data_IF_679895563839
#
_entry.id   IF_679895563839
#
_cell.length_a   1.000
_cell.length_b   1.000
_cell.length_c   1.000
_cell.angle_alpha   90.00
_cell.angle_beta   90.00
_cell.angle_gamma   90.00
#
_symmetry.space_group_name_H-M   'P 1'
#
loop_
_entity.id
_entity.type
_entity.pdbx_description
1 polymer ?
#
# COMPACT_ATOMS: atom_id res chain seq x y z
N UNK A 1 16.97 -33.94 -27.66
CA UNK A 1 18.32 -32.61 -27.30
C UNK A 1 17.71 -31.51 -26.66
N UNK A 2 16.63 -31.60 -25.79
CA UNK A 2 15.65 -30.74 -25.03
C UNK A 2 16.05 -30.94 -23.60
N UNK A 3 15.84 -32.42 -23.10
CA UNK A 3 15.86 -32.42 -21.93
C UNK A 3 16.85 -31.84 -21.09
N UNK A 4 18.32 -31.91 -21.56
CA UNK A 4 19.45 -31.99 -21.15
C UNK A 4 19.70 -30.11 -21.00
N UNK A 5 19.40 -29.61 -21.85
CA UNK A 5 19.24 -28.29 -22.69
C UNK A 5 18.62 -27.55 -20.94
N UNK A 6 17.21 -27.83 -21.10
CA UNK A 6 16.52 -27.50 -20.21
C UNK A 6 17.07 -27.64 -18.99
N UNK A 7 17.57 -28.49 -18.07
CA UNK A 7 18.16 -29.05 -17.03
C UNK A 7 19.25 -27.81 -16.91
N UNK A 8 20.44 -27.43 -17.79
CA UNK A 8 21.16 -26.78 -17.80
C UNK A 8 20.92 -25.49 -17.53
N UNK A 9 20.06 -24.90 -18.26
CA UNK A 9 19.73 -23.42 -18.68
C UNK A 9 18.72 -23.18 -16.88
N UNK A 10 17.86 -24.61 -16.30
CA UNK A 10 17.31 -24.10 -14.94
C UNK A 10 18.43 -24.06 -13.77
N UNK A 11 19.27 -25.15 -13.73
CA UNK A 11 20.48 -24.91 -12.86
C UNK A 11 21.12 -23.79 -13.22
N UNK A 12 21.45 -22.80 -14.20
CA UNK A 12 21.78 -21.97 -14.20
C UNK A 12 20.93 -20.78 -13.64
N UNK A 13 19.79 -20.77 -14.15
CA UNK A 13 18.67 -19.49 -13.56
C UNK A 13 18.97 -19.59 -11.99
N UNK A 14 18.84 -21.17 -11.36
CA UNK A 14 18.46 -21.00 -10.25
C UNK A 14 19.93 -20.56 -9.45
N UNK A 15 20.65 -21.06 -9.52
CA UNK A 15 22.13 -20.48 -9.25
C UNK A 15 22.27 -18.62 -8.87
N UNK A 16 22.02 -17.89 -10.25
CA UNK A 16 22.45 -17.06 -10.11
C UNK A 16 20.65 -16.21 -9.29
N UNK A 17 19.64 -16.79 -9.21
CA UNK A 17 18.21 -16.75 -8.50
C UNK A 17 19.06 -16.67 -6.68
N UNK A 18 19.56 -17.74 -6.45
CA UNK A 18 20.25 -17.86 -5.23
C UNK A 18 21.07 -17.02 -4.86
N UNK A 19 22.29 -16.26 -5.83
CA UNK A 19 23.13 -15.60 -5.50
C UNK A 19 22.13 -13.84 -5.01
N UNK A 20 21.63 -13.48 -5.77
CA UNK A 20 20.78 -12.54 -6.31
C UNK A 20 19.95 -11.97 -4.37
N UNK A 21 18.91 -13.08 -4.41
CA UNK A 21 18.25 -13.30 -3.06
C UNK A 21 19.41 -13.19 -1.80
N UNK A 22 20.51 -14.26 -1.66
CA UNK A 22 21.53 -13.64 -1.01
C UNK A 22 21.87 -12.93 -0.68
N UNK A 23 22.21 -11.74 -1.58
CA UNK A 23 22.85 -10.36 -1.87
C UNK A 23 21.89 -9.32 -1.88
N UNK A 24 20.73 -9.33 -1.86
CA UNK A 24 19.62 -8.33 -1.76
C UNK A 24 19.58 -7.62 -1.17
N UNK A 25 19.78 -6.14 -1.03
CA UNK A 25 19.44 -4.75 0.01
C UNK A 25 18.38 -4.22 -0.36
N UNK A 26 17.81 -4.21 0.91
CA UNK A 26 16.55 -3.23 1.21
C UNK A 26 16.74 -1.85 1.37
N UNK A 27 16.60 -1.08 0.52
CA UNK A 27 16.53 0.61 0.60
C UNK A 27 15.35 1.14 1.43
N UNK A 28 15.27 0.81 2.50
CA UNK A 28 13.96 1.70 2.88
C UNK A 28 13.71 3.35 2.91
N UNK A 29 14.36 4.12 2.77
CA UNK A 29 14.58 5.35 2.05
C UNK A 29 14.27 5.46 1.23
N UNK A 30 14.38 4.43 -0.01
CA UNK A 30 13.47 4.47 -1.48
C UNK A 30 12.24 3.74 -1.20
N UNK A 31 11.71 3.26 -0.62
CA UNK A 31 10.57 2.20 0.09
C UNK A 31 9.58 3.61 0.52
N UNK A 32 9.56 4.18 1.19
CA UNK A 32 9.11 5.20 2.04
C UNK A 32 8.94 6.59 0.83
N UNK A 33 10.24 7.21 0.12
CA UNK A 33 9.69 8.02 -0.62
C UNK A 33 8.80 7.35 -1.78
N UNK A 34 8.59 6.37 -2.26
CA UNK A 34 7.72 5.58 -3.48
C UNK A 34 6.38 5.51 -3.20
N UNK A 35 6.67 5.04 -1.63
CA UNK A 35 4.91 5.07 -0.97
C UNK A 35 4.18 6.55 -1.03
N UNK A 36 5.40 7.51 -0.82
CA UNK A 36 4.75 8.57 -0.41
C UNK A 36 4.63 9.59 -1.56
N UNK A 37 5.10 9.16 -2.96
CA UNK A 37 5.29 9.62 -4.26
C UNK A 37 3.39 9.92 -4.52
N UNK A 38 2.66 9.45 -4.10
CA UNK A 38 1.35 9.40 -4.76
C UNK A 38 0.58 10.41 -3.40
N UNK A 39 1.28 11.11 -2.98
CA UNK A 39 0.92 12.03 -1.56
C UNK A 39 -0.53 11.24 -0.77
N UNK A 40 -0.32 9.87 -0.46
CA UNK A 40 -1.33 9.21 0.40
C UNK A 40 -2.34 8.73 -0.63
N UNK A 41 -3.13 9.06 -2.14
CA UNK A 41 -3.58 8.78 -2.55
C UNK A 41 -4.00 7.21 -3.06
N UNK A 42 -2.71 6.33 -3.22
CA UNK A 42 -3.00 4.76 -2.72
C UNK A 42 -3.45 4.56 -1.46
N UNK A 43 -3.63 5.22 -0.65
CA UNK A 43 -4.39 4.87 0.58
C UNK A 43 -5.86 5.02 0.78
N UNK A 44 -6.20 5.79 -0.27
CA UNK A 44 -7.48 6.32 -0.07
C UNK A 44 -8.84 5.27 0.15
N UNK A 45 -8.59 4.60 0.24
CA UNK A 45 -9.44 3.06 0.49
C UNK A 45 -9.66 2.91 2.05
N UNK A 46 -8.09 3.12 2.60
CA UNK A 46 -7.59 3.11 3.93
C UNK A 46 -9.43 4.10 4.75
N UNK A 47 -9.38 4.98 4.44
CA UNK A 47 -10.41 6.13 4.51
C UNK A 47 -11.38 6.19 4.59
N UNK A 48 -11.68 5.66 3.22
CA UNK A 48 -13.07 5.34 2.50
C UNK A 48 -13.90 4.17 3.13
N UNK A 49 -12.90 3.38 3.84
CA UNK A 49 -13.89 1.98 4.82
C UNK A 49 -13.95 2.55 5.79
N UNK A 50 -13.35 3.13 6.97
CA UNK A 50 -13.32 3.27 8.22
C UNK A 50 -14.51 4.76 8.16
N UNK A 51 -14.74 5.17 6.95
CA UNK A 51 -15.87 6.48 6.71
C UNK A 51 -17.10 5.79 6.79
N UNK A 52 -16.75 4.98 6.13
CA UNK A 52 -18.33 3.46 5.54
C UNK A 52 -18.34 2.94 6.93
N UNK A 53 -17.49 2.10 7.88
CA UNK A 53 -17.60 1.31 9.23
C UNK A 53 -18.30 2.47 10.05
N UNK A 54 -17.99 3.83 10.04
CA UNK A 54 -18.52 4.94 11.29
C UNK A 54 -20.07 5.66 10.73
N UNK A 55 -20.77 5.04 9.54
CA UNK A 55 -22.08 5.37 9.31
C UNK A 55 -22.26 6.02 8.38
N UNK A 56 -21.38 6.59 6.82
CA UNK A 56 -21.60 7.34 6.22
C UNK A 56 -21.66 6.23 4.78
N UNK A 57 -22.77 6.91 4.17
CA UNK A 57 -23.19 6.11 3.28
C UNK A 57 -21.80 5.81 1.74
N UNK A 58 -21.89 4.47 1.21
CA UNK A 58 -20.98 3.79 0.64
C UNK A 58 -20.46 5.11 -0.25
N UNK A 59 -21.33 5.22 -1.13
CA UNK A 59 -21.37 6.17 -2.37
C UNK A 59 -21.42 7.84 -2.56
N UNK A 60 -21.34 8.17 -1.19
CA UNK A 60 -21.04 9.38 -0.58
C UNK A 60 -19.53 9.30 -0.54
N UNK A 61 -18.94 8.34 0.33
CA UNK A 61 -17.81 7.85 0.90
C UNK A 61 -16.98 7.95 -0.57
N UNK A 62 -17.17 7.27 -1.59
CA UNK A 62 -16.54 7.33 -2.23
C UNK A 62 -16.15 8.50 -3.52
N UNK A 63 -17.76 9.25 -3.82
CA UNK A 63 -17.64 10.14 -3.98
C UNK A 63 -16.48 11.07 -3.60
N UNK A 64 -16.76 11.27 -2.19
CA UNK A 64 -15.58 12.50 -1.67
C UNK A 64 -13.86 11.77 -1.85
N UNK A 65 -14.24 10.58 -1.32
CA UNK A 65 -12.64 10.61 -1.75
C UNK A 65 -11.94 9.94 -2.66
N UNK A 66 -12.68 10.06 -3.96
CA UNK A 66 -12.65 10.52 -5.60
C UNK A 66 -12.31 11.76 -5.77
N UNK A 67 -13.01 12.21 -5.24
CA UNK A 67 -12.54 13.68 -5.26
C UNK A 67 -11.75 14.57 -5.24
N UNK A 68 -11.29 14.34 -3.35
CA UNK A 68 -10.28 14.49 -3.25
C UNK A 68 -8.82 13.87 -3.42
N UNK A 69 -9.10 12.63 -3.73
CA UNK A 69 -7.86 12.27 -4.38
C UNK A 69 -7.18 12.54 -5.58
N UNK A 70 -8.50 13.50 -6.23
CA UNK A 70 -7.86 13.93 -7.92
C UNK A 70 -7.35 15.13 -7.52
N UNK A 71 -8.03 16.13 -6.51
CA UNK A 71 -7.07 16.99 -6.57
C UNK A 71 -6.29 17.81 -5.49
N UNK A 72 -5.49 16.22 -4.87
CA UNK A 72 -4.53 15.86 -3.92
C UNK A 72 -3.26 15.73 -4.96
N UNK A 73 -3.40 14.81 -6.06
CA UNK A 73 -2.48 14.72 -7.22
C UNK A 73 -2.46 16.21 -8.52
N UNK A 74 -3.46 16.81 -8.19
CA UNK A 74 -3.58 18.22 -9.22
C UNK A 74 -2.53 18.94 -8.51
N UNK A 75 -3.19 19.59 -7.08
CA UNK A 75 -2.68 20.33 -6.59
C UNK A 75 -0.99 20.08 -5.65
N UNK A 76 -1.35 18.51 -6.36
CA UNK A 76 0.52 18.08 -5.21
C UNK A 76 0.84 18.05 -3.91
N UNK A 77 -0.82 18.37 -3.37
CA UNK A 77 -0.68 18.63 -1.94
C UNK A 77 -0.67 16.85 -0.94
N UNK A 78 -0.60 16.84 0.16
CA UNK A 78 -0.96 15.44 1.03
C UNK A 78 -2.42 15.57 1.00
N UNK A 79 -3.08 13.95 0.42
CA UNK A 79 -4.54 14.00 0.89
C UNK A 79 -5.07 14.31 2.35
N UNK A 80 -4.30 14.07 3.06
CA UNK A 80 -4.55 14.51 4.62
C UNK A 80 -5.15 15.66 4.85
N UNK A 81 -4.57 16.68 3.67
CA UNK A 81 -4.86 18.08 4.06
C UNK A 81 -6.49 18.54 3.53
N UNK A 82 -6.49 17.95 2.22
CA UNK A 82 -7.63 18.27 1.70
C UNK A 82 -8.96 17.39 2.70
N UNK A 83 -9.12 16.55 3.05
CA UNK A 83 -9.51 15.40 3.57
C UNK A 83 -9.78 15.80 5.03
N UNK A 84 -8.75 16.81 5.55
CA UNK A 84 -8.67 17.59 7.09
C UNK A 84 -9.99 18.56 6.88
N UNK A 85 -9.50 19.15 5.92
CA UNK A 85 -10.39 20.63 5.33
C UNK A 85 -11.83 20.17 4.95
N UNK A 86 -12.56 18.68 4.82
CA UNK A 86 -13.48 18.55 4.24
C UNK A 86 -14.36 17.90 5.24
N UNK A 87 -15.77 19.40 5.84
CA UNK A 87 -16.40 19.10 6.63
C UNK A 87 -17.27 17.94 7.11
N UNK A 88 -17.44 16.49 6.01
CA UNK A 88 -18.30 15.54 5.99
C UNK A 88 -17.56 14.04 6.52
N UNK A 89 -16.14 14.93 5.86
CA UNK A 89 -15.12 13.97 6.51
C UNK A 89 -14.69 14.33 8.43
N UNK A 90 -14.25 15.83 8.09
CA UNK A 90 -14.17 16.08 9.38
C UNK A 90 -15.12 15.94 10.78
N UNK A 91 -16.50 15.66 10.32
CA UNK A 91 -17.87 15.36 11.18
C UNK A 91 -17.44 13.80 11.69
N UNK A 92 -16.58 12.87 11.13
CA UNK A 92 -16.35 11.76 11.61
C UNK A 92 -15.31 11.57 11.80
N UNK A 93 -14.55 12.11 11.27
CA UNK A 93 -12.78 11.58 11.54
C UNK A 93 -11.93 12.87 12.12
N UNK A 94 -11.25 12.56 12.84
CA UNK A 94 -9.90 13.93 13.59
C UNK A 94 -9.12 13.63 12.24
N UNK A 95 -8.50 14.86 12.38
CA UNK A 95 -7.67 14.91 11.37
C UNK A 95 -6.04 13.64 11.81
N UNK A 96 -5.93 14.18 12.93
CA UNK A 96 -5.16 12.92 13.54
C UNK A 96 -5.33 11.13 13.03
N UNK A 97 -6.45 11.00 13.03
CA UNK A 97 -6.89 9.84 12.45
C UNK A 97 -6.94 9.69 11.10
N UNK A 98 -7.31 10.51 10.41
CA UNK A 98 -7.45 10.88 9.15
C UNK A 98 -5.98 10.60 8.57
N UNK A 99 -5.12 11.12 9.34
CA UNK A 99 -2.95 10.93 9.26
C UNK A 99 -2.83 9.66 9.28
N UNK A 100 -3.45 8.87 10.39
CA UNK A 100 -3.23 7.70 11.14
C UNK A 100 -3.70 6.39 9.75
N UNK A 101 -4.73 6.77 9.66
CA UNK A 101 -5.35 5.75 8.44
C UNK A 101 -4.55 5.92 7.27
N UNK A 102 -3.45 7.22 6.91
CA UNK A 102 -3.12 7.02 5.58
C UNK A 102 -1.58 7.04 5.71
N UNK A 103 -1.22 6.28 6.92
CA UNK A 103 0.00 5.46 7.44
C UNK A 103 -0.10 4.37 6.25
N UNK A 104 1.08 3.95 5.88
CA UNK A 104 1.54 2.99 4.73
C UNK A 104 1.60 1.26 5.61
N UNK A 105 1.96 1.52 6.73
CA UNK A 105 2.30 0.72 7.53
C UNK A 105 0.33 0.07 8.50
N UNK A 106 -0.13 0.73 8.41
CA UNK A 106 -1.72 0.50 8.83
C UNK A 106 -2.99 -0.46 7.79
N UNK A 107 -1.89 -0.15 6.59
CA UNK A 107 -2.57 -0.30 5.93
C UNK A 107 -2.20 -1.73 4.67
N UNK A 108 -1.91 -2.78 5.66
CA UNK A 108 -0.46 -3.96 4.93
C UNK A 108 -1.83 -5.08 4.65
N UNK A 109 -3.21 -5.15 5.93
CA UNK A 109 -3.76 -6.51 5.26
C UNK A 109 -3.62 -7.51 6.02
N UNK A 110 -3.29 -8.58 5.01
CA UNK A 110 -2.68 -9.87 5.91
C UNK A 110 -1.58 -10.43 5.18
N UNK A 111 -0.75 -9.29 4.71
CA UNK A 111 0.49 -9.71 4.72
C UNK A 111 2.00 -10.22 5.47
N UNK A 112 1.69 -9.87 6.67
CA UNK A 112 2.13 -10.39 7.64
C UNK A 112 1.93 -12.04 8.00
N UNK A 113 0.64 -12.36 7.96
CA UNK A 113 0.31 -13.61 8.12
C UNK A 113 0.48 -14.64 7.20
N UNK A 114 0.11 -13.71 5.68
CA UNK A 114 0.68 -14.82 5.01
C UNK A 114 2.02 -15.11 4.97
N UNK A 115 3.34 -14.22 5.49
CA UNK A 115 4.58 -14.49 5.54
C UNK A 115 5.13 -15.67 6.47
N UNK A 116 4.06 -15.06 7.60
CA UNK A 116 4.15 -16.86 8.39
C UNK A 116 3.57 -17.99 8.01
N UNK A 117 2.30 -17.70 7.82
CA UNK A 117 2.01 -18.99 6.54
C UNK A 117 3.00 -19.75 5.88
N UNK A 118 3.54 -19.52 5.16
CA UNK A 118 4.77 -19.81 4.33
C UNK A 118 5.73 -20.25 4.94
N UNK A 119 6.41 -19.75 6.16
CA UNK A 119 7.62 -20.18 6.76
C UNK A 119 7.16 -21.41 7.52
N UNK A 120 5.71 -21.30 8.06
CA UNK A 120 5.47 -22.90 8.86
C UNK A 120 5.63 -23.78 7.68
N UNK A 121 5.30 -23.84 6.75
CA UNK A 121 4.63 -24.74 5.98
C UNK A 121 6.14 -25.27 5.74
N UNK A 122 7.24 -23.91 5.32
CA UNK A 122 8.87 -24.32 4.89
C UNK A 122 9.81 -24.80 5.60
N UNK A 123 9.48 -25.02 7.57
CA UNK A 123 9.97 -25.53 8.25
C UNK A 123 9.22 -26.80 8.63
#
# INVERSE_FOLDING_TARGET
ITFPEASVLTDHCLKIMTAVIDGLEIHEDAVCRNLSFLQGVNLAESVMMELTRRGMNRQEAHGIIRNASLEALEKRCPLKDILSENPAVSAILSAEETAALLRPEAYIGLAAEQVQAVIQKLR
#
